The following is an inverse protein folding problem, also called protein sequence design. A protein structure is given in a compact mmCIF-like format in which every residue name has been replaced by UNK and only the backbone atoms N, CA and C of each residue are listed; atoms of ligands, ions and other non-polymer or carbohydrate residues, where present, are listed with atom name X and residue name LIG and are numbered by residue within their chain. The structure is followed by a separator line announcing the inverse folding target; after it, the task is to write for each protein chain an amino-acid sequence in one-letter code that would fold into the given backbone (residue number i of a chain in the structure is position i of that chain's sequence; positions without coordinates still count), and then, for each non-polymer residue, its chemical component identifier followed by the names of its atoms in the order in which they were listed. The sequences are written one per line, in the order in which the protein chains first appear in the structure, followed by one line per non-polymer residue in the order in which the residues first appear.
data_IF_760224633945
#
_entry.id   IF_760224633945
#
_cell.length_a   1.000
_cell.length_b   1.000
_cell.length_c   1.000
_cell.angle_alpha   90.00
_cell.angle_beta   90.00
_cell.angle_gamma   90.00
#
_symmetry.space_group_name_H-M   'P 1'
#
loop_
_entity.id
_entity.type
_entity.pdbx_description
1 polymer ?
#
# COMPACT_ATOMS: atom_id res chain seq x y z
N UNK A 1 -53.68 39.39 -3.93
CA UNK A 1 -53.47 38.16 -4.89
C UNK A 1 -53.08 38.47 -6.33
N UNK A 2 -52.07 37.87 -6.82
CA UNK A 2 -51.43 36.28 -7.08
C UNK A 2 -50.05 36.23 -6.69
N UNK A 3 -49.66 35.15 -6.15
CA UNK A 3 -48.28 34.65 -5.92
C UNK A 3 -47.01 34.71 -6.96
N UNK A 4 -46.04 35.00 -6.56
CA UNK A 4 -44.51 34.19 -7.06
C UNK A 4 -43.65 33.72 -6.16
N UNK A 5 -43.45 32.86 -6.07
CA UNK A 5 -42.82 31.98 -4.66
C UNK A 5 -41.32 31.79 -4.91
N UNK A 6 -40.74 31.94 -4.14
CA UNK A 6 -38.84 31.21 -3.63
C UNK A 6 -38.33 30.67 -4.97
N UNK A 7 -37.21 30.90 -5.08
CA UNK A 7 -36.24 29.98 -4.81
C UNK A 7 -34.37 30.83 -4.59
N UNK A 8 -34.54 30.26 -3.00
CA UNK A 8 -33.11 30.10 -2.72
C UNK A 8 -32.38 28.67 -2.74
N UNK A 9 -31.72 28.76 -3.82
CA UNK A 9 -30.88 27.80 -4.37
C UNK A 9 -29.83 27.18 -3.43
N UNK A 10 -30.21 25.80 -2.96
CA UNK A 10 -29.09 25.26 -2.33
C UNK A 10 -28.02 24.91 -2.68
N UNK A 11 -26.75 25.47 -2.21
CA UNK A 11 -25.08 25.63 -2.64
C UNK A 11 -25.12 24.23 -2.00
N UNK A 12 -25.11 23.03 -2.74
CA UNK A 12 -24.68 21.60 -2.53
C UNK A 12 -23.37 21.83 -2.36
N UNK A 13 -22.47 22.00 -1.42
CA UNK A 13 -20.85 21.87 -1.13
C UNK A 13 -20.59 20.44 -1.57
N UNK A 14 -20.32 20.41 -2.63
CA UNK A 14 -19.46 19.27 -2.56
C UNK A 14 -18.97 18.84 -1.96
N UNK A 15 -18.05 17.91 -0.39
CA UNK A 15 -16.96 18.05 0.09
C UNK A 15 -15.84 17.15 -1.11
N UNK A 16 -14.95 18.14 -1.80
CA UNK A 16 -13.96 17.17 -2.44
C UNK A 16 -13.16 16.49 -1.55
N UNK A 17 -13.60 15.10 -1.48
CA UNK A 17 -12.49 13.99 -0.48
C UNK A 17 -11.09 14.13 -1.14
N UNK A 18 -10.97 15.00 -1.19
CA UNK A 18 -8.55 14.86 -1.81
C UNK A 18 -8.10 13.93 -1.11
N UNK A 19 -7.31 13.24 -2.15
CA UNK A 19 -6.38 12.22 -1.76
C UNK A 19 -5.00 12.59 -0.87
N UNK A 20 -5.17 12.90 0.42
CA UNK A 20 -3.44 13.46 1.05
C UNK A 20 -2.77 12.33 0.93
N UNK A 21 -1.58 12.41 -0.02
CA UNK A 21 -0.24 12.09 0.12
C UNK A 21 0.40 12.25 0.65
N UNK A 22 1.66 11.77 1.58
CA UNK A 22 2.50 11.79 2.27
C UNK A 22 4.01 11.86 0.98
N UNK A 23 4.53 12.86 0.93
CA UNK A 23 5.79 12.66 0.25
C UNK A 23 6.74 13.36 0.54
N UNK A 24 8.03 12.61 0.77
CA UNK A 24 9.30 12.29 1.34
C UNK A 24 10.48 13.09 0.59
N UNK A 25 11.28 13.99 0.29
CA UNK A 25 12.03 14.67 -0.46
C UNK A 25 12.92 13.69 -0.25
N UNK A 26 13.73 13.11 -1.49
CA UNK A 26 14.83 12.59 -1.36
C UNK A 26 14.89 12.18 -2.98
N UNK A 27 16.29 11.51 -3.17
CA UNK A 27 16.49 11.09 -4.42
C UNK A 27 15.69 9.92 -5.72
N UNK A 28 15.81 9.92 -6.22
CA UNK A 28 15.80 8.98 -7.23
C UNK A 28 16.08 7.30 -6.29
N UNK A 29 15.33 6.02 -6.20
CA UNK A 29 15.05 4.80 -5.71
C UNK A 29 16.49 3.78 -6.79
N UNK A 30 17.25 3.33 -6.07
CA UNK A 30 18.17 2.53 -6.92
C UNK A 30 16.73 1.73 -7.63
N UNK A 31 17.32 0.54 -8.85
CA UNK A 31 16.62 0.16 -9.75
C UNK A 31 15.69 -0.94 -8.61
N UNK A 32 14.57 -1.49 -9.08
CA UNK A 32 13.80 -2.70 -8.74
C UNK A 32 14.82 -3.91 -8.89
N UNK A 33 14.76 -4.97 -7.78
CA UNK A 33 14.93 -6.08 -7.85
C UNK A 33 14.56 -7.56 -8.50
N UNK A 34 14.87 -8.18 -9.42
CA UNK A 34 14.20 -9.47 -9.23
C UNK A 34 14.17 -10.40 -7.98
N UNK A 35 12.92 -10.90 -7.91
CA UNK A 35 12.89 -12.02 -7.20
C UNK A 35 12.20 -13.07 -7.61
N UNK A 36 12.63 -14.25 -6.57
CA UNK A 36 11.49 -15.17 -6.98
C UNK A 36 10.45 -15.40 -5.98
N UNK A 37 9.38 -15.81 -6.80
CA UNK A 37 7.78 -15.21 -5.96
C UNK A 37 8.03 -17.05 -5.16
N UNK A 38 7.51 -17.04 -3.81
CA UNK A 38 7.53 -18.03 -3.08
C UNK A 38 6.33 -19.06 -3.55
N UNK A 39 5.57 -20.20 -3.22
CA UNK A 39 4.85 -20.59 -3.24
C UNK A 39 3.40 -19.83 -2.72
N UNK A 40 2.28 -19.48 -3.41
CA UNK A 40 1.16 -18.68 -2.65
C UNK A 40 0.65 -19.68 -1.37
N UNK A 41 0.45 -19.24 0.07
CA UNK A 41 0.08 -19.68 1.19
C UNK A 41 -1.23 -20.35 0.69
N UNK A 42 -2.05 -19.14 0.21
CA UNK A 42 -3.91 -19.71 0.03
C UNK A 42 -4.23 -18.60 -0.95
N UNK A 43 -5.47 -18.87 -1.19
CA UNK A 43 -6.40 -18.11 -2.05
C UNK A 43 -6.64 -16.74 -1.99
N UNK A 44 -6.70 -16.48 -0.52
CA UNK A 44 -6.84 -15.11 -0.68
C UNK A 44 -5.79 -14.21 0.13
N UNK A 45 -4.41 -14.51 -0.75
CA UNK A 45 -3.13 -14.13 -0.53
C UNK A 45 -2.48 -13.28 -1.91
N UNK A 46 -2.41 -11.98 -1.89
CA UNK A 46 -1.92 -11.47 -3.11
C UNK A 46 -0.17 -11.10 -2.29
N UNK A 47 0.69 -11.53 -4.08
CA UNK A 47 1.86 -10.95 -4.26
C UNK A 47 1.93 -9.34 -4.15
N UNK A 48 2.61 -8.96 -2.78
CA UNK A 48 3.60 -7.80 -2.92
C UNK A 48 4.98 -7.78 -3.66
N UNK A 49 5.09 -7.39 -4.43
CA UNK A 49 6.16 -6.99 -5.20
C UNK A 49 7.22 -6.38 -4.45
N UNK A 50 8.79 -6.23 -4.34
CA UNK A 50 9.16 -6.03 -3.20
C UNK A 50 9.87 -4.60 -3.51
N UNK A 51 10.23 -3.75 -3.00
CA UNK A 51 10.17 -2.08 -3.52
C UNK A 51 11.59 -1.66 -2.15
N UNK A 52 11.67 -0.23 -2.97
CA UNK A 52 12.55 0.82 -1.81
C UNK A 52 11.74 1.71 -1.30
N UNK A 53 12.25 1.95 0.02
CA UNK A 53 11.01 2.83 0.64
C UNK A 53 12.39 3.63 1.31
N UNK A 54 12.14 5.10 2.14
CA UNK A 54 12.93 5.44 2.36
C UNK A 54 12.99 5.42 4.36
N UNK A 55 14.02 5.41 4.95
CA UNK A 55 14.29 4.84 6.18
C UNK A 55 15.63 6.11 6.42
N UNK A 56 15.43 6.73 7.27
CA UNK A 56 17.01 8.27 7.82
C UNK A 56 17.28 8.67 6.41
N UNK A 57 16.80 8.72 5.69
CA UNK A 57 16.80 9.71 4.04
C UNK A 57 18.06 9.00 3.05
N UNK A 58 17.69 7.62 3.46
CA UNK A 58 18.43 6.18 2.63
C UNK A 58 17.10 5.34 2.24
N UNK A 59 17.15 4.89 0.54
CA UNK A 59 16.28 3.80 0.95
C UNK A 59 17.20 2.41 1.23
N UNK A 60 15.60 1.41 1.55
CA UNK A 60 15.94 0.33 2.28
C UNK A 60 15.07 -0.50 1.41
N UNK A 61 15.64 -1.82 0.60
CA UNK A 61 14.82 -2.50 0.28
C UNK A 61 13.43 -3.54 0.79
N UNK A 62 12.92 -3.67 1.27
CA UNK A 62 11.91 -4.57 1.36
C UNK A 62 11.77 -5.53 0.56
N UNK A 63 11.86 -6.70 0.83
CA UNK A 63 11.78 -8.20 0.25
C UNK A 63 10.17 -8.37 -0.29
N UNK A 64 9.73 -8.63 -1.17
CA UNK A 64 8.48 -9.14 -1.52
C UNK A 64 7.86 -9.87 -0.76
N UNK A 65 6.08 -9.86 -0.43
CA UNK A 65 5.70 -11.21 0.43
C UNK A 65 4.49 -11.49 0.17
N UNK A 66 3.89 -12.74 0.47
CA UNK A 66 2.33 -12.60 0.88
C UNK A 66 1.59 -11.87 1.87
N UNK A 67 0.59 -11.28 1.28
CA UNK A 67 0.16 -10.50 2.42
C UNK A 67 -1.61 -10.75 2.08
N UNK A 68 -2.18 -10.49 3.10
CA UNK A 68 -4.11 -10.54 3.01
C UNK A 68 -4.39 -9.25 2.52
N UNK A 69 -5.21 -8.85 1.32
CA UNK A 69 -5.92 -7.30 1.39
C UNK A 69 -6.59 -6.88 2.40
N UNK A 70 -6.49 -5.55 3.02
CA UNK A 70 -7.15 -5.14 3.99
C UNK A 70 -8.84 -5.08 4.07
N UNK A 71 -9.46 -5.04 2.71
CA UNK A 71 -10.83 -5.54 2.80
C UNK A 71 -10.76 -6.33 1.07
N UNK A 72 -11.99 -6.83 0.81
CA UNK A 72 -12.14 -7.31 -0.78
C UNK A 72 -12.33 -6.21 -1.74
N UNK A 73 -11.61 -6.64 -2.54
CA UNK A 73 -11.60 -5.72 -3.83
C UNK A 73 -11.06 -4.45 -4.07
N UNK A 74 -10.02 -4.52 -2.38
CA UNK A 74 -8.58 -3.56 -2.39
C UNK A 74 -7.40 -4.01 -3.29
N UNK A 75 -6.99 -3.12 -3.91
CA UNK A 75 -5.48 -3.37 -4.85
C UNK A 75 -4.63 -2.58 -4.41
N UNK A 76 -3.14 -3.79 -4.24
CA UNK A 76 -1.80 -2.78 -3.79
C UNK A 76 -1.51 -1.55 -5.17
N UNK A 77 -1.45 -0.58 -4.84
CA UNK A 77 -0.26 0.54 -5.61
C UNK A 77 1.07 0.70 -5.22
N UNK A 78 1.90 0.09 -5.65
CA UNK A 78 3.30 0.18 -5.34
C UNK A 78 3.36 1.83 -5.16
N UNK A 79 4.46 2.13 -3.75
CA UNK A 79 5.20 3.38 -4.12
C UNK A 79 5.75 3.82 -5.29
N UNK A 80 6.04 5.10 -5.39
CA UNK A 80 6.47 6.02 -6.73
C UNK A 80 7.49 7.03 -5.88
N UNK A 81 8.20 7.26 -6.93
CA UNK A 81 8.99 8.39 -7.10
C UNK A 81 8.98 8.99 -8.02
N UNK A 82 8.86 10.82 -8.49
CA UNK A 82 8.36 11.40 -9.46
C UNK A 82 9.90 12.16 -10.24
N UNK A 83 10.71 12.05 -9.66
CA UNK A 83 11.87 12.77 -9.38
C UNK A 83 12.55 13.65 -8.35
N UNK A 84 11.57 13.88 -7.69
CA UNK A 84 11.67 14.94 -6.72
C UNK A 84 11.27 14.22 -5.12
N UNK A 85 9.86 13.53 -5.27
CA UNK A 85 9.17 13.18 -3.45
C UNK A 85 9.14 11.76 -4.24
N UNK A 86 9.16 10.56 -2.96
CA UNK A 86 8.35 9.52 -2.51
C UNK A 86 7.75 9.14 -2.16
N UNK A 87 6.76 8.77 -2.60
CA UNK A 87 5.37 8.20 -2.30
C UNK A 87 5.33 7.27 -2.12
N UNK A 88 4.98 6.97 -0.27
CA UNK A 88 4.55 5.55 0.16
C UNK A 88 2.90 4.88 -0.90
N UNK A 89 3.39 3.40 -0.73
CA UNK A 89 2.38 2.53 -1.54
C UNK A 89 1.55 2.77 -0.63
N UNK A 90 0.25 2.15 -1.10
CA UNK A 90 -1.50 2.38 -0.56
C UNK A 90 -1.91 1.11 -0.99
N UNK A 91 -3.14 0.30 -0.21
CA UNK A 91 -4.52 0.04 -0.63
C UNK A 91 -5.20 0.90 -1.00
N UNK A 92 -5.96 0.17 -2.72
CA UNK A 92 -7.13 1.20 -3.13
C UNK A 92 -7.89 0.16 -3.46
N UNK A 93 -9.64 0.70 -3.45
CA UNK A 93 -10.48 0.67 -3.39
C UNK A 93 -11.69 0.84 -3.25
N UNK A 94 -12.91 -0.08 -3.71
CA UNK A 94 -14.18 1.20 -3.51
C UNK A 94 -14.78 1.29 -1.94
N UNK A 95 -13.47 1.05 -0.76
CA UNK A 95 -13.68 1.02 0.51
C UNK A 95 -12.85 2.30 0.93
N UNK A 96 -12.34 3.62 0.06
CA UNK A 96 -11.50 4.09 -0.13
C UNK A 96 -10.17 3.51 0.25
N UNK A 97 -8.74 4.81 -0.22
CA UNK A 97 -7.51 4.40 0.15
C UNK A 97 -7.13 3.68 2.05
N UNK A 98 -6.31 2.59 2.01
CA UNK A 98 -5.75 2.70 3.16
C UNK A 98 -4.33 2.48 2.95
N UNK A 99 -3.85 3.44 3.79
CA UNK A 99 -2.04 3.63 3.54
C UNK A 99 -1.78 2.29 4.26
N UNK A 100 -0.21 1.87 3.80
CA UNK A 100 0.53 1.28 4.32
C UNK A 100 1.42 1.75 4.44
N UNK A 101 2.01 1.42 6.33
CA UNK A 101 2.64 1.42 7.08
C UNK A 101 3.62 1.13 6.97
N UNK A 102 4.71 1.85 6.48
CA UNK A 102 6.52 0.54 6.51
C UNK A 102 7.07 0.78 7.57
N UNK A 103 6.88 1.14 8.39
CA UNK A 103 7.20 1.47 10.05
C UNK A 103 7.48 0.21 10.81
N UNK A 104 6.59 -1.20 10.17
CA UNK A 104 6.50 -2.39 10.92
C UNK A 104 7.83 -3.19 10.62
N UNK A 105 8.87 -2.63 10.23
CA UNK A 105 10.05 -3.49 10.44
C UNK A 105 10.59 -3.72 11.68
N UNK A 106 9.72 -3.48 12.43
CA UNK A 106 9.77 -3.92 14.32
C UNK A 106 8.31 -4.89 14.70
N UNK A 107 7.71 -5.33 14.33
CA UNK A 107 6.77 -6.15 14.38
C UNK A 107 6.07 -7.41 13.68
N UNK A 108 7.03 -8.25 13.91
CA UNK A 108 7.12 -10.13 13.40
C UNK A 108 5.61 -10.33 13.53
N UNK A 109 4.50 -9.62 13.13
CA UNK A 109 2.92 -10.65 13.97
C UNK A 109 2.56 -10.28 12.51
N UNK A 110 2.63 -10.06 11.29
CA UNK A 110 1.88 -10.18 9.87
C UNK A 110 2.67 -11.07 9.08
N UNK A 111 3.94 -11.15 9.12
CA UNK A 111 4.74 -11.78 7.71
C UNK A 111 4.66 -13.01 8.10
N UNK A 112 4.05 -13.56 7.42
CA UNK A 112 4.12 -15.48 7.22
C UNK A 112 5.51 -15.55 7.09
N UNK A 113 6.59 -15.72 7.49
CA UNK A 113 8.05 -16.47 7.80
C UNK A 113 7.32 -17.91 7.73
N UNK A 114 8.02 -18.34 6.39
CA UNK A 114 7.58 -20.05 5.93
C UNK A 114 8.60 -20.32 7.10
N UNK A 115 8.75 -21.12 8.62
CA UNK A 115 9.69 -21.88 9.33
C UNK A 115 9.52 -23.43 8.91
N UNK A 116 8.99 -23.81 7.56
CA UNK A 116 8.97 -25.05 7.57
C UNK A 116 9.30 -25.20 6.15
N UNK A 117 10.77 -25.88 6.22
CA UNK A 117 10.92 -27.24 5.93
C UNK A 117 12.87 -27.24 5.96
N UNK A 118 13.06 -28.47 6.58
CA UNK A 118 14.10 -29.28 6.37
C UNK A 118 14.32 -29.77 7.72
N UNK A 119 14.09 -31.04 7.90
CA UNK A 119 14.70 -32.62 7.21
C UNK A 119 13.88 -33.44 7.87
N UNK A 120 13.11 -34.25 6.74
CA UNK A 120 12.60 -35.96 7.21
C UNK A 120 14.35 -36.67 7.08
N UNK A 121 14.23 -37.68 7.95
CA UNK A 121 15.27 -38.74 7.99
C UNK A 121 16.99 -38.40 9.04
N UNK A 122 16.69 -38.80 10.12
CA UNK A 122 17.20 -40.01 10.61
C UNK A 122 17.14 -40.29 11.74
N UNK A 123 16.83 -41.98 11.77
CA UNK A 123 17.32 -43.14 12.49
C UNK A 123 16.14 -42.80 13.99
#
# INVERSE_FOLDING_TARGET
MKKTLMVLTLLAGGAAFGQVSIGIQIGAPPPPRVMVVPARPGPDFVWIEGYWYPVGGRYRWHGGYWTRPPYGGARWIGPRHDGQRFYAGYWDGDRGRWDHDHHWDKHRDRDWHDHDRHDRDRH
#
